data_IF_148084382601
#
_entry.id   IF_148084382601
#
_cell.length_a   1.000
_cell.length_b   1.000
_cell.length_c   1.000
_cell.angle_alpha   90.00
_cell.angle_beta   90.00
_cell.angle_gamma   90.00
#
_symmetry.space_group_name_H-M   'P 1'
#
loop_
_entity.id
_entity.type
_entity.pdbx_description
1 polymer ?
#
# COMPACT_ATOMS: atom_id res chain seq x y z
N UNK A 1 -9.40 -3.70 53.84
CA UNK A 1 -8.29 -4.13 53.18
C UNK A 1 -8.33 -5.33 52.03
N UNK A 2 -8.05 -5.60 51.26
CA UNK A 2 -8.03 -6.86 49.81
C UNK A 2 -9.56 -6.98 49.13
N UNK A 3 -9.61 -6.67 48.30
CA UNK A 3 -9.10 -6.96 46.73
C UNK A 3 -9.89 -8.14 46.46
N UNK A 4 -10.57 -8.18 45.35
CA UNK A 4 -10.45 -8.79 44.25
C UNK A 4 -11.80 -8.38 43.03
N UNK A 5 -11.45 -7.66 42.24
CA UNK A 5 -10.98 -8.22 40.57
C UNK A 5 -12.12 -8.70 39.88
N UNK A 6 -12.39 -7.40 38.79
CA UNK A 6 -12.76 -8.09 37.41
C UNK A 6 -14.39 -7.92 37.45
N UNK A 7 -14.85 -6.50 36.46
CA UNK A 7 -15.71 -6.90 35.55
C UNK A 7 -15.07 -6.16 34.44
N UNK A 8 -14.11 -6.91 33.38
CA UNK A 8 -14.09 -6.08 32.16
C UNK A 8 -14.59 -5.34 31.54
N UNK A 9 -14.28 -4.49 31.30
CA UNK A 9 -14.46 -3.20 30.27
C UNK A 9 -14.51 -4.20 28.94
N UNK A 10 -15.68 -4.51 28.27
CA UNK A 10 -15.71 -4.42 27.31
C UNK A 10 -15.71 -3.24 26.45
N UNK A 11 -14.25 -2.76 26.51
CA UNK A 11 -14.05 -1.59 25.31
C UNK A 11 -13.84 -2.40 24.15
N UNK A 12 -14.84 -2.78 23.28
CA UNK A 12 -14.55 -3.01 21.61
C UNK A 12 -13.75 -1.54 21.13
N UNK A 13 -12.13 -1.82 21.30
CA UNK A 13 -11.70 -1.07 20.55
C UNK A 13 -11.92 -1.68 19.08
N UNK A 14 -13.07 -0.78 18.30
CA UNK A 14 -13.66 -0.47 17.00
C UNK A 14 -12.33 -0.19 16.68
N UNK A 15 -11.41 -1.30 15.76
CA UNK A 15 -10.73 -0.91 14.68
C UNK A 15 -11.13 0.24 14.35
N UNK A 16 -10.58 1.42 14.09
CA UNK A 16 -10.91 2.39 13.49
C UNK A 16 -11.27 1.78 11.90
N UNK A 17 -12.25 1.99 11.69
CA UNK A 17 -12.18 1.12 9.89
C UNK A 17 -12.03 2.13 9.33
N UNK A 18 -10.91 2.06 8.26
CA UNK A 18 -10.56 3.32 7.67
C UNK A 18 -11.59 3.57 6.79
N UNK A 19 -11.69 4.57 6.90
CA UNK A 19 -12.76 5.41 6.27
C UNK A 19 -12.82 5.80 4.80
N UNK A 20 -12.68 4.69 3.87
CA UNK A 20 -12.35 4.77 2.43
C UNK A 20 -13.56 6.04 1.59
N UNK A 21 -12.98 6.34 0.89
CA UNK A 21 -13.87 7.30 -0.07
C UNK A 21 -15.01 6.24 -0.69
N UNK A 22 -15.92 6.69 -1.10
CA UNK A 22 -17.11 6.14 -1.90
C UNK A 22 -16.86 4.70 -3.31
N UNK A 23 -15.72 5.99 -4.07
CA UNK A 23 -15.02 5.56 -5.52
C UNK A 23 -13.80 3.95 -5.02
N UNK A 24 -13.60 4.20 -3.52
CA UNK A 24 -12.23 3.53 -3.28
C UNK A 24 -13.32 1.83 -2.98
N UNK A 25 -13.99 2.62 -1.89
CA UNK A 25 -14.99 0.96 -1.61
C UNK A 25 -15.76 0.65 -2.45
N UNK A 26 -16.46 1.39 -3.81
CA UNK A 26 -16.56 0.13 -4.93
C UNK A 26 -15.53 -0.16 -5.48
N UNK A 27 -14.51 0.42 -5.77
CA UNK A 27 -13.09 -0.72 -6.51
C UNK A 27 -12.74 -1.90 -5.61
N UNK A 28 -12.80 -1.48 -4.29
CA UNK A 28 -12.46 -2.96 -3.37
C UNK A 28 -13.39 -3.96 -3.02
N UNK A 29 -14.91 -3.38 -3.38
CA UNK A 29 -16.42 -4.78 -3.80
C UNK A 29 -15.58 -5.59 -4.85
N UNK A 30 -15.54 -4.56 -6.08
CA UNK A 30 -15.17 -5.27 -7.36
C UNK A 30 -14.29 -6.19 -7.23
N UNK A 31 -12.74 -6.10 -6.39
CA UNK A 31 -11.72 -6.84 -6.34
C UNK A 31 -12.05 -7.56 -5.85
N UNK A 32 -12.74 -8.00 -5.00
CA UNK A 32 -12.62 -8.91 -4.06
C UNK A 32 -13.19 -9.74 -4.28
N UNK A 33 -14.43 -9.43 -5.34
CA UNK A 33 -15.25 -10.19 -5.92
C UNK A 33 -14.61 -11.09 -7.24
N UNK A 34 -13.88 -10.67 -7.71
CA UNK A 34 -12.71 -11.20 -8.67
C UNK A 34 -11.65 -12.16 -7.94
N UNK A 35 -10.94 -11.81 -7.22
CA UNK A 35 -10.24 -12.37 -6.56
C UNK A 35 -11.43 -13.89 -5.24
N UNK A 36 -12.05 -13.82 -5.05
CA UNK A 36 -12.85 -14.95 -4.63
C UNK A 36 -13.41 -15.69 -6.47
N UNK A 37 -13.18 -15.22 -7.28
CA UNK A 37 -13.71 -16.55 -8.15
C UNK A 37 -12.48 -15.97 -9.32
N UNK A 38 -11.49 -16.25 -9.06
CA UNK A 38 -10.01 -15.64 -10.45
C UNK A 38 -10.58 -16.35 -11.08
N UNK A 39 -10.78 -15.96 -12.85
CA UNK A 39 -10.87 -16.42 -13.74
C UNK A 39 -9.50 -16.32 -14.66
N UNK A 40 -8.75 -15.14 -14.58
CA UNK A 40 -7.68 -14.79 -14.91
C UNK A 40 -6.29 -16.23 -14.91
N UNK A 41 -5.60 -16.39 -16.19
CA UNK A 41 -4.70 -17.56 -15.99
C UNK A 41 -3.43 -16.71 -14.92
N UNK A 42 -2.80 -17.36 -14.08
CA UNK A 42 -1.65 -17.36 -13.12
C UNK A 42 -2.48 -16.46 -12.17
N UNK A 43 -3.49 -15.92 -12.02
CA UNK A 43 -4.16 -15.19 -11.08
C UNK A 43 -3.75 -15.99 -9.24
N UNK A 44 -4.38 -17.46 -9.40
CA UNK A 44 -3.96 -18.07 -7.88
C UNK A 44 -1.86 -17.81 -7.47
N UNK A 45 -1.54 -17.75 -8.84
CA UNK A 45 -0.10 -17.62 -8.25
C UNK A 45 0.11 -15.86 -8.02
N UNK A 46 -0.54 -14.81 -8.52
CA UNK A 46 -0.52 -13.82 -8.52
C UNK A 46 -0.97 -13.51 -6.99
N UNK A 47 -2.45 -13.89 -6.44
CA UNK A 47 -3.11 -13.98 -5.52
C UNK A 47 -1.89 -14.59 -3.94
N UNK A 48 -1.11 -15.63 -4.25
CA UNK A 48 -0.33 -15.78 -3.47
C UNK A 48 0.82 -15.21 -3.22
N UNK A 49 1.21 -14.00 -4.05
CA UNK A 49 2.65 -13.87 -4.14
C UNK A 49 2.24 -12.37 -3.20
N UNK A 50 3.36 -12.08 -2.33
CA UNK A 50 3.13 -11.22 -0.98
C UNK A 50 3.41 -9.81 -1.39
N UNK A 51 4.18 -10.20 -2.56
CA UNK A 51 4.47 -8.36 -2.95
C UNK A 51 3.95 -8.01 -4.37
N UNK A 52 2.62 -8.87 -4.29
CA UNK A 52 1.13 -8.22 -5.14
C UNK A 52 0.23 -7.70 -4.36
N UNK A 53 -0.57 -7.11 -5.14
CA UNK A 53 -2.03 -6.06 -4.46
C UNK A 53 -2.74 -7.12 -4.07
N UNK A 54 -2.95 -8.14 -4.58
CA UNK A 54 -4.16 -9.04 -4.25
C UNK A 54 -3.89 -9.79 -2.90
N UNK A 55 -2.27 -10.00 -2.64
CA UNK A 55 -2.45 -10.54 -0.99
C UNK A 55 -2.23 -9.56 -0.36
N UNK A 56 -1.75 -8.19 -0.44
CA UNK A 56 -2.37 -7.32 0.46
C UNK A 56 -3.58 -7.04 0.87
N UNK A 57 -4.70 -6.54 -0.36
CA UNK A 57 -5.99 -6.92 0.03
C UNK A 57 -6.65 -7.76 0.68
N UNK A 58 -6.00 -9.02 0.44
CA UNK A 58 -6.84 -10.30 1.29
C UNK A 58 -6.47 -10.31 2.90
N UNK A 59 -4.98 -9.71 3.35
CA UNK A 59 -4.71 -10.30 4.20
C UNK A 59 -4.25 -8.66 4.66
N UNK A 60 -4.34 -7.47 4.65
CA UNK A 60 -4.26 -6.47 5.50
C UNK A 60 -5.03 -6.45 6.64
N UNK A 61 -6.34 -7.07 6.51
CA UNK A 61 -6.96 -6.34 7.73
C UNK A 61 -7.04 -7.82 8.54
N UNK A 62 -6.23 -8.82 7.98
CA UNK A 62 -5.61 -9.87 9.09
C UNK A 62 -5.39 -9.57 10.35
N UNK A 63 -5.34 -10.25 11.61
CA UNK A 63 -4.79 -10.14 12.61
C UNK A 63 -4.33 -11.49 13.01
N UNK A 64 -3.17 -12.19 13.08
CA UNK A 64 -2.42 -13.04 13.83
C UNK A 64 -3.01 -13.98 12.87
N UNK A 65 -2.60 -14.02 11.57
CA UNK A 65 -2.61 -15.22 10.80
C UNK A 65 -1.48 -15.35 9.68
N UNK A 66 -0.83 -16.51 9.29
CA UNK A 66 0.60 -16.66 9.21
C UNK A 66 0.68 -15.50 8.07
N UNK A 67 -0.53 -15.59 7.48
CA UNK A 67 0.10 -14.50 5.97
C UNK A 67 -0.73 -12.90 6.44
N UNK A 68 -1.14 -12.54 7.05
CA UNK A 68 -0.76 -10.91 8.12
C UNK A 68 0.53 -10.68 8.51
N UNK A 69 1.09 -11.73 8.90
CA UNK A 69 2.19 -12.38 9.55
C UNK A 69 3.67 -11.94 8.36
N UNK A 70 3.49 -12.76 7.39
CA UNK A 70 3.88 -12.54 5.97
C UNK A 70 4.13 -11.16 5.43
N UNK A 71 2.63 -10.39 4.85
CA UNK A 71 2.53 -9.33 4.45
C UNK A 71 3.10 -7.86 5.74
N UNK A 72 3.07 -8.50 6.81
CA UNK A 72 4.12 -7.47 7.50
C UNK A 72 5.55 -7.47 7.38
N UNK A 73 5.83 -8.46 7.23
CA UNK A 73 7.40 -8.44 7.37
C UNK A 73 7.71 -8.50 6.40
N UNK A 74 6.86 -8.32 4.63
CA UNK A 74 7.31 -8.04 3.75
C UNK A 74 7.09 -6.33 3.51
N UNK A 75 6.41 -5.49 4.05
CA UNK A 75 5.80 -4.22 4.17
C UNK A 75 7.24 -3.83 4.76
N UNK A 76 7.64 -4.19 5.64
CA UNK A 76 8.76 -3.94 7.07
C UNK A 76 10.17 -3.58 6.22
N UNK A 77 10.13 -4.91 5.31
CA UNK A 77 11.41 -5.18 4.72
C UNK A 77 11.38 -3.98 3.69
N UNK A 78 10.53 -3.85 2.90
CA UNK A 78 10.05 -2.83 1.71
C UNK A 78 10.30 -1.29 2.33
N UNK A 79 9.80 -0.89 3.38
CA UNK A 79 10.23 0.25 4.15
C UNK A 79 11.88 0.66 3.93
N UNK A 80 12.36 -0.84 4.52
CA UNK A 80 13.83 -0.50 5.40
C UNK A 80 14.69 -0.70 4.00
N UNK A 81 14.45 -1.26 2.66
CA UNK A 81 14.67 -1.04 1.65
C UNK A 81 15.21 0.29 1.27
N UNK A 82 13.88 0.70 0.88
CA UNK A 82 13.63 2.17 0.61
C UNK A 82 14.39 3.38 0.95
N UNK A 83 13.83 3.14 2.67
CA UNK A 83 15.14 3.97 3.31
C UNK A 83 16.37 3.88 3.25
N UNK A 84 16.89 2.96 3.00
CA UNK A 84 18.38 2.80 2.54
C UNK A 84 19.05 3.07 1.71
N UNK A 85 17.80 2.85 0.06
CA UNK A 85 18.31 3.29 -0.71
C UNK A 85 18.27 4.54 -1.03
N UNK A 86 17.58 5.49 -0.48
CA UNK A 86 17.41 7.19 -0.83
C UNK A 86 18.30 7.40 0.37
N UNK A 87 18.95 7.30 1.49
CA UNK A 87 19.69 7.51 2.31
C UNK A 87 21.19 7.28 1.77
N UNK A 88 21.29 6.48 0.57
CA UNK A 88 22.45 6.15 -0.04
C UNK A 88 22.32 7.07 -0.70
N UNK A 89 21.67 7.62 -2.10
CA UNK A 89 20.82 8.56 -3.23
C UNK A 89 21.61 9.60 -2.36
N UNK A 90 20.97 10.31 -1.73
CA UNK A 90 21.49 11.32 -0.76
C UNK A 90 23.04 11.82 -0.47
N UNK A 91 23.85 10.35 0.19
CA UNK A 91 25.33 10.72 0.13
C UNK A 91 25.90 10.47 -0.99
N UNK A 92 25.40 10.62 -2.27
CA UNK A 92 26.39 10.06 -3.26
C UNK A 92 25.42 11.36 -4.66
N UNK A 93 24.97 12.06 -4.14
CA UNK A 93 24.29 13.63 -4.79
C UNK A 93 23.74 12.84 -6.08
N UNK A 94 23.04 11.94 -5.78
CA UNK A 94 22.04 11.22 -6.97
C UNK A 94 20.85 12.24 -7.81
N UNK A 95 20.51 12.07 -9.22
CA UNK A 95 19.32 12.39 -9.45
C UNK A 95 18.23 12.08 -8.48
N UNK A 96 17.12 12.25 -7.64
CA UNK A 96 16.16 11.89 -6.85
C UNK A 96 14.67 11.90 -7.81
N UNK A 97 14.20 10.75 -7.82
CA UNK A 97 12.89 10.59 -8.83
C UNK A 97 11.56 10.86 -7.57
N UNK A 98 12.10 11.01 -6.11
CA UNK A 98 11.26 11.77 -5.35
C UNK A 98 12.65 11.97 -4.07
N UNK A 99 11.82 12.70 -3.19
CA UNK A 99 12.81 14.28 -1.95
C UNK A 99 12.46 13.48 -1.04
N UNK A 100 13.17 13.08 0.33
CA UNK A 100 13.36 13.27 1.25
C UNK A 100 12.33 14.80 1.53
N UNK A 101 11.21 14.45 2.63
CA UNK A 101 11.14 15.73 2.95
C UNK A 101 10.99 15.49 4.91
N UNK A 102 10.59 16.55 5.76
CA UNK A 102 10.80 16.73 7.14
C UNK A 102 9.57 16.07 7.53
N UNK A 103 8.39 16.08 6.72
CA UNK A 103 6.80 15.67 6.76
C UNK A 103 7.11 14.29 6.42
N UNK A 104 8.42 13.06 5.87
CA UNK A 104 7.74 11.68 5.73
C UNK A 104 8.49 11.42 6.88
N UNK A 105 7.92 10.46 7.72
CA UNK A 105 8.16 9.45 8.75
C UNK A 105 8.32 8.54 8.14
N UNK A 106 9.39 8.18 7.23
CA UNK A 106 9.39 6.62 6.65
C UNK A 106 10.65 5.95 7.71
N UNK A 107 10.75 6.57 8.36
CA UNK A 107 11.64 5.53 9.37
C UNK A 107 10.93 4.47 9.89
N UNK A 108 11.24 3.03 10.40
CA UNK A 108 10.09 2.46 10.42
C UNK A 108 9.96 2.24 11.74
N UNK A 109 10.94 2.93 12.67
CA UNK A 109 10.49 3.89 14.51
C UNK A 109 9.42 4.64 14.33
N UNK A 110 9.71 5.46 13.67
CA UNK A 110 8.79 6.36 13.60
C UNK A 110 7.25 6.62 13.01
N UNK A 111 7.05 5.60 12.04
CA UNK A 111 6.06 5.21 11.42
C UNK A 111 6.38 3.64 11.09
N UNK A 112 5.60 2.91 11.29
CA UNK A 112 5.75 1.18 11.08
C UNK A 112 4.80 1.22 10.01
N UNK A 113 3.63 2.15 9.61
CA UNK A 113 2.33 1.77 8.61
C UNK A 113 2.60 2.69 7.79
N UNK A 114 3.88 3.30 7.53
CA UNK A 114 4.22 4.14 6.35
C UNK A 114 3.99 3.96 5.08
N UNK A 115 4.32 2.48 4.51
CA UNK A 115 4.09 2.01 3.38
C UNK A 115 2.72 1.20 2.95
N UNK A 116 2.06 0.44 4.08
CA UNK A 116 0.34 0.75 4.02
C UNK A 116 -0.28 2.34 4.21
N UNK A 117 0.15 3.04 4.51
CA UNK A 117 -0.66 4.10 4.38
C UNK A 117 -0.24 4.86 2.98
N UNK A 118 0.64 4.49 2.52
CA UNK A 118 1.37 4.97 1.19
C UNK A 118 0.20 4.22 0.14
N UNK A 119 0.60 2.70 0.60
CA UNK A 119 -0.51 2.33 -0.87
C UNK A 119 -1.98 2.92 -0.86
N UNK A 120 -2.69 2.81 0.79
CA UNK A 120 -3.86 3.68 0.54
C UNK A 120 -4.15 4.73 -0.14
N UNK A 121 -3.50 5.34 0.26
CA UNK A 121 -3.49 7.10 -0.20
C UNK A 121 -3.04 6.62 -2.08
N UNK A 122 -2.25 6.04 -2.22
CA UNK A 122 -2.37 5.78 -4.04
C UNK A 122 -3.64 5.08 -4.45
N UNK A 123 -4.03 4.28 -3.90
CA UNK A 123 -5.22 3.28 -3.77
C UNK A 123 -6.42 4.87 -4.17
N UNK A 124 -6.61 5.23 -2.72
CA UNK A 124 -7.57 6.45 -3.03
C UNK A 124 -7.95 7.71 -4.20
N UNK A 125 -6.60 7.96 -4.83
CA UNK A 125 -6.00 8.48 -5.49
C UNK A 125 -6.33 8.25 -6.98
N UNK A 126 -5.74 7.12 -7.29
CA UNK A 126 -6.20 6.24 -8.39
C UNK A 126 -8.05 5.81 -8.39
N UNK A 127 -8.66 5.55 -7.61
CA UNK A 127 -9.96 5.14 -7.40
C UNK A 127 -10.52 6.88 -7.81
N UNK A 128 -9.94 7.95 -7.26
CA UNK A 128 -10.73 8.90 -8.19
C UNK A 128 -10.08 9.48 -9.24
N UNK A 129 -8.74 9.31 -9.86
CA UNK A 129 -8.40 9.94 -10.95
C UNK A 129 -7.98 9.02 -12.18
N UNK A 130 -8.15 7.80 -11.68
CA UNK A 130 -7.97 6.66 -13.03
C UNK A 130 -8.90 5.36 -12.74
N UNK A 131 -10.16 5.71 -12.33
CA UNK A 131 -11.13 4.78 -11.77
C UNK A 131 -11.22 3.40 -12.70
N UNK A 132 -11.17 3.41 -13.94
CA UNK A 132 -10.36 1.97 -14.76
C UNK A 132 -9.20 1.48 -14.47
N UNK A 133 -8.02 2.20 -13.78
CA UNK A 133 -6.78 1.24 -13.69
C UNK A 133 -6.71 -0.13 -13.86
N UNK A 134 -7.39 -0.53 -13.04
CA UNK A 134 -7.74 -2.14 -12.29
C UNK A 134 -8.47 -2.40 -12.51
N UNK A 135 -9.54 -1.82 -13.71
CA UNK A 135 -10.24 -2.81 -14.06
C UNK A 135 -10.29 -2.96 -15.78
N UNK A 136 -9.63 -2.28 -16.08
CA UNK A 136 -9.80 -1.72 -18.18
C UNK A 136 -9.54 -3.05 -18.90
N UNK A 137 -8.30 -3.98 -17.91
CA UNK A 137 -8.19 -4.90 -18.90
C UNK A 137 -8.67 -6.41 -18.29
N UNK A 138 -9.79 -6.60 -17.91
CA UNK A 138 -10.55 -7.37 -17.00
C UNK A 138 -9.69 -8.22 -16.03
N UNK A 139 -9.57 -6.84 -15.57
CA UNK A 139 -8.97 -7.11 -14.12
C UNK A 139 -7.72 -7.02 -13.71
N UNK A 140 -6.66 -7.56 -15.09
CA UNK A 140 -5.64 -8.59 -15.25
C UNK A 140 -4.53 -7.06 -14.38
N UNK A 141 -4.44 -5.88 -14.31
CA UNK A 141 -3.47 -4.82 -13.71
C UNK A 141 -3.84 -5.67 -12.02
N UNK A 142 -4.98 -4.92 -12.10
CA UNK A 142 -5.15 -5.33 -10.15
C UNK A 142 -4.78 -6.79 -9.64
N UNK A 143 -4.41 -8.08 -10.38
CA UNK A 143 -3.56 -9.11 -10.12
C UNK A 143 -2.41 -9.18 -10.32
N UNK A 144 -1.35 -8.12 -11.42
CA UNK A 144 -0.19 -8.01 -11.52
C UNK A 144 0.09 -7.17 -10.83
N UNK A 145 -0.47 -6.12 -10.18
CA UNK A 145 0.06 -4.95 -9.97
C UNK A 145 1.12 -5.10 -8.74
N UNK A 146 2.24 -4.93 -8.11
CA UNK A 146 2.98 -4.98 -7.01
C UNK A 146 2.61 -3.88 -5.91
N UNK A 147 3.26 -4.29 -4.96
CA UNK A 147 2.81 -2.96 -3.76
C UNK A 147 3.82 -2.15 -3.91
N UNK A 148 5.43 -2.51 -4.46
CA UNK A 148 6.32 -2.19 -4.67
C UNK A 148 5.98 -0.89 -5.70
N UNK A 149 5.52 -1.34 -6.86
CA UNK A 149 5.17 0.16 -7.57
C UNK A 149 4.37 0.85 -7.12
N UNK A 150 2.95 0.20 -6.50
CA UNK A 150 2.34 1.35 -6.22
C UNK A 150 2.79 2.41 -5.30
N UNK A 151 3.57 1.94 -4.16
CA UNK A 151 4.27 2.72 -3.01
C UNK A 151 5.37 3.79 -3.56
N UNK A 152 6.10 2.86 -4.75
CA UNK A 152 7.26 4.36 -5.63
C UNK A 152 6.05 4.99 -6.39
N UNK A 153 5.18 4.83 -6.51
CA UNK A 153 4.15 5.95 -7.34
C UNK A 153 3.97 6.65 -6.59
N UNK A 154 3.59 6.46 -5.13
CA UNK A 154 2.75 7.28 -4.18
C UNK A 154 4.07 8.11 -3.45
N UNK A 155 5.70 7.41 -3.87
CA UNK A 155 6.44 7.75 -2.94
C UNK A 155 6.70 9.57 -4.18
N UNK A 156 6.70 9.66 -5.25
CA UNK A 156 7.30 10.26 -6.35
C UNK A 156 5.78 11.41 -6.39
N UNK A 157 4.88 11.08 -6.27
CA UNK A 157 3.14 11.81 -6.12
C UNK A 157 3.35 12.91 -5.11
N UNK A 158 3.42 12.21 -3.78
CA UNK A 158 3.50 12.82 -2.20
C UNK A 158 4.45 13.65 -2.20
N UNK A 159 5.97 13.18 -2.41
CA UNK A 159 6.95 13.36 -2.22
C UNK A 159 8.30 13.64 -3.49
N UNK A 160 7.63 14.66 -4.26
CA UNK A 160 7.98 15.05 -5.67
C UNK A 160 9.19 16.02 -5.19
N UNK A 161 10.84 15.56 -5.96
CA UNK A 161 11.51 17.09 -5.86
C UNK A 161 11.12 18.18 -7.30
N UNK A 162 10.76 17.23 -8.19
CA UNK A 162 10.29 18.66 -8.89
C UNK A 162 8.66 18.72 -9.21
N UNK A 163 8.40 20.01 -8.71
CA UNK A 163 6.70 20.77 -9.16
C UNK A 163 6.83 21.55 -10.75
N UNK A 164 6.19 20.70 -12.08
CA UNK A 164 5.76 19.76 -11.67
C UNK A 164 6.48 18.76 -12.45
N UNK A 165 6.79 17.31 -12.04
CA UNK A 165 7.06 16.19 -12.29
C UNK A 165 7.41 15.89 -13.50
N UNK A 166 8.62 16.03 -13.48
CA UNK A 166 9.41 15.94 -15.77
C UNK A 166 8.33 14.21 -16.00
N UNK A 167 8.12 14.81 -17.47
CA UNK A 167 7.55 13.13 -18.24
C UNK A 167 8.59 12.39 -18.02
N UNK A 168 9.42 12.47 -17.98
CA UNK A 168 11.07 11.52 -18.35
C UNK A 168 11.05 10.49 -16.99
N UNK A 169 10.48 11.47 -15.84
CA UNK A 169 10.24 10.52 -14.81
C UNK A 169 8.95 9.57 -14.04
N UNK A 170 8.35 10.09 -15.29
CA UNK A 170 6.74 9.31 -14.85
C UNK A 170 6.66 7.60 -15.07
N UNK A 171 6.41 7.05 -13.98
CA UNK A 171 6.12 5.91 -14.26
C UNK A 171 5.26 5.19 -15.50
N UNK A 172 5.66 4.33 -16.30
CA UNK A 172 4.60 4.14 -17.31
C UNK A 172 3.43 3.60 -17.04
N UNK A 173 2.21 3.74 -17.54
CA UNK A 173 1.00 3.39 -16.85
C UNK A 173 0.13 4.21 -15.60
N UNK A 174 0.91 4.88 -15.25
CA UNK A 174 0.35 5.92 -14.28
C UNK A 174 -0.12 7.61 -14.91
N UNK A 175 -1.39 7.92 -14.28
CA UNK A 175 -1.75 9.21 -14.32
C UNK A 175 -0.83 10.22 -13.60
N UNK A 176 -0.42 11.31 -13.92
CA UNK A 176 -0.05 12.21 -12.81
C UNK A 176 -0.28 13.52 -12.89
#
# INVERSE_FOLDING_TARGET
MKHFLALLLLTCASAQAQTHSPELDQLLEELHHQYENPTLAGAQRDMADVGKLPYFLMHIDETDTVESMRLNAYLDGLQAAYLGSVNRQNDLGGNHWFCMRDTMAMHPKRNPEFVKEMIWTVLEKTAKNDPERFTRYNYATAFSMSTAGIFEYGLQTEYPCYSPIPKSLHFMGWKY
#
